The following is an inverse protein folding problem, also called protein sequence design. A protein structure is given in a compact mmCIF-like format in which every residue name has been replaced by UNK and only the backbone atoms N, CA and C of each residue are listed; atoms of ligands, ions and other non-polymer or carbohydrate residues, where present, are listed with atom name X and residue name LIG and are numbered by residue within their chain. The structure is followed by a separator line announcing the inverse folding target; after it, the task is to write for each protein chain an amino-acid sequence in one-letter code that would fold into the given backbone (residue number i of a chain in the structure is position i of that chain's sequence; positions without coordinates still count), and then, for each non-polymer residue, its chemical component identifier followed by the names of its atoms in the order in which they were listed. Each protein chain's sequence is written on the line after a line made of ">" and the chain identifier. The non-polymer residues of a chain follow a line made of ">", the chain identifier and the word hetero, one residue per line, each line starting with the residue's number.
data_IF_421607474646
#
_entry.id   IF_421607474646
#
_cell.length_a   1.000
_cell.length_b   1.000
_cell.length_c   1.000
_cell.angle_alpha   90.00
_cell.angle_beta   90.00
_cell.angle_gamma   90.00
#
_symmetry.space_group_name_H-M   'P 1'
#
loop_
_entity.id
_entity.type
_entity.pdbx_description
1 polymer ?
#
# COMPACT_ATOMS: atom_id res chain seq x y z
N UNK A 1 -5.98 10.97 -7.84
CA UNK A 1 -5.83 11.39 -6.55
C UNK A 1 -7.59 11.16 -6.04
N UNK A 2 -8.04 10.18 -6.58
CA UNK A 2 -9.56 10.41 -5.95
C UNK A 2 -9.70 9.05 -5.53
N UNK A 3 -8.55 8.18 -5.66
CA UNK A 3 -8.65 6.63 -4.72
C UNK A 3 -8.56 7.02 -3.11
N UNK A 4 -7.98 7.57 -2.58
CA UNK A 4 -7.40 7.99 -1.14
C UNK A 4 -8.39 8.93 -0.50
N UNK A 5 -9.26 9.83 -1.33
CA UNK A 5 -10.40 10.50 -0.69
C UNK A 5 -11.05 10.24 -0.40
N UNK A 6 -12.01 9.23 -1.52
CA UNK A 6 -12.68 7.57 -1.48
C UNK A 6 -13.42 7.23 -0.45
N UNK A 7 -11.86 6.29 -0.14
CA UNK A 7 -11.06 5.63 1.21
C UNK A 7 -11.70 5.97 2.27
N UNK A 8 -10.86 7.15 2.66
CA UNK A 8 -10.93 8.01 3.74
C UNK A 8 -12.72 8.68 3.82
N UNK A 9 -13.54 8.81 2.88
CA UNK A 9 -14.97 9.28 2.79
C UNK A 9 -15.38 8.29 3.32
N UNK A 10 -15.09 6.85 3.04
CA UNK A 10 -16.55 5.92 3.76
C UNK A 10 -15.92 4.67 4.74
N UNK A 11 -14.46 5.38 5.32
CA UNK A 11 -14.13 5.05 6.84
C UNK A 11 -14.80 5.74 7.56
N UNK A 12 -15.55 5.18 8.64
CA UNK A 12 -15.95 5.40 10.01
C UNK A 12 -15.75 6.30 10.25
N UNK A 13 -16.03 6.89 11.59
CA UNK A 13 -14.81 8.02 12.84
C UNK A 13 -14.39 6.98 13.47
N UNK A 14 -13.27 7.09 13.70
CA UNK A 14 -12.09 5.91 14.63
C UNK A 14 -11.89 5.25 13.67
N UNK A 15 -12.22 4.90 12.32
CA UNK A 15 -11.93 3.66 11.42
C UNK A 15 -10.07 3.27 10.65
N UNK A 16 -9.81 2.63 10.57
CA UNK A 16 -8.20 2.45 9.83
C UNK A 16 -8.64 1.44 8.81
N UNK A 17 -8.21 2.53 7.82
CA UNK A 17 -8.03 1.63 6.27
C UNK A 17 -6.43 1.58 5.94
N UNK A 18 -6.44 -0.07 5.25
CA UNK A 18 -5.00 -0.49 5.08
C UNK A 18 -4.88 -0.42 3.43
N UNK A 19 -4.09 0.36 3.30
CA UNK A 19 -3.95 0.78 1.61
C UNK A 19 -2.67 0.64 0.63
N UNK A 20 -2.40 -0.31 0.53
CA UNK A 20 -0.76 -0.67 -0.54
C UNK A 20 -1.31 -2.32 -0.90
N UNK A 21 0.56 -3.09 -0.96
CA UNK A 21 0.26 -4.51 -1.11
C UNK A 21 1.62 -5.28 -0.87
N UNK A 22 2.00 -5.89 -0.63
CA UNK A 22 3.06 -7.09 -0.48
C UNK A 22 2.02 -8.74 -0.24
N UNK A 23 3.40 -9.34 0.31
CA UNK A 23 3.00 -10.67 0.34
C UNK A 23 2.87 -11.06 1.97
N UNK A 24 2.81 -10.08 2.84
CA UNK A 24 2.59 -10.41 4.03
C UNK A 24 3.85 -10.66 5.13
N UNK A 25 3.75 -10.54 6.53
CA UNK A 25 5.14 -10.55 7.41
C UNK A 25 5.73 -11.95 7.54
N UNK A 26 4.64 -12.84 7.63
CA UNK A 26 4.53 -14.38 7.85
C UNK A 26 5.06 -15.28 6.77
N UNK A 27 5.48 -14.77 5.73
CA UNK A 27 5.48 -15.49 4.44
C UNK A 27 7.55 -16.26 5.03
N UNK A 28 7.82 -17.13 4.32
CA UNK A 28 9.02 -17.96 4.44
C UNK A 28 9.97 -17.28 3.00
N UNK A 29 11.23 -16.87 3.24
CA UNK A 29 11.76 -16.79 2.19
C UNK A 29 11.82 -17.62 0.80
N UNK A 30 11.65 -18.39 1.23
CA UNK A 30 11.38 -19.49 -0.24
C UNK A 30 10.11 -19.62 -0.53
N UNK A 31 8.74 -19.00 -0.02
CA UNK A 31 7.33 -18.69 -0.80
C UNK A 31 7.39 -16.91 -0.72
N UNK A 32 8.63 -16.36 -0.30
CA UNK A 32 8.39 -15.03 -0.85
C UNK A 32 9.18 -15.11 -2.11
N UNK A 33 10.40 -15.62 -2.52
CA UNK A 33 10.87 -15.58 -3.93
C UNK A 33 10.07 -16.29 -4.38
N UNK A 34 9.23 -17.43 -4.78
CA UNK A 34 8.43 -17.82 -5.37
C UNK A 34 6.85 -16.89 -6.10
N UNK A 35 6.84 -16.22 -4.95
CA UNK A 35 5.85 -15.29 -5.41
C UNK A 35 5.77 -14.05 -5.46
N UNK A 36 6.96 -13.73 -5.59
CA UNK A 36 7.82 -12.77 -6.23
C UNK A 36 8.16 -13.13 -7.73
N UNK A 37 8.66 -13.93 -7.95
CA UNK A 37 8.91 -14.74 -9.15
C UNK A 37 7.83 -14.95 -9.60
N UNK A 38 6.71 -15.34 -9.73
CA UNK A 38 5.51 -15.15 -10.32
C UNK A 38 4.91 -14.06 -10.43
N UNK A 39 4.84 -12.74 -9.70
CA UNK A 39 4.44 -11.81 -9.84
C UNK A 39 4.95 -10.90 -11.02
N UNK A 40 6.46 -11.17 -11.01
CA UNK A 40 7.30 -10.64 -11.97
C UNK A 40 6.66 -11.27 -13.70
N UNK A 41 6.42 -12.85 -13.91
CA UNK A 41 5.81 -13.01 -15.05
C UNK A 41 4.48 -12.74 -15.12
N UNK A 42 3.68 -12.13 -13.91
CA UNK A 42 2.39 -11.83 -14.21
C UNK A 42 1.85 -10.69 -14.68
N UNK A 43 2.71 -9.57 -14.08
CA UNK A 43 2.81 -8.18 -14.44
C UNK A 43 3.66 -7.52 -15.04
N UNK A 44 3.24 -6.87 -16.31
CA UNK A 44 4.14 -6.18 -16.90
C UNK A 44 4.91 -5.00 -16.19
N UNK A 45 5.58 -4.13 -16.88
CA UNK A 45 6.60 -3.20 -16.36
C UNK A 45 5.88 -1.86 -15.26
N UNK A 46 4.65 -1.80 -15.80
CA UNK A 46 3.70 -0.54 -15.24
C UNK A 46 2.98 -0.61 -14.27
N UNK A 47 3.30 -2.25 -13.53
CA UNK A 47 2.39 -2.29 -12.10
C UNK A 47 2.72 -1.49 -11.17
N UNK A 48 3.60 -0.52 -11.02
CA UNK A 48 3.67 0.19 -9.45
C UNK A 48 2.69 1.70 -9.70
N UNK A 49 1.50 1.17 -9.59
CA UNK A 49 1.43 2.12 -8.76
C UNK A 49 1.75 1.98 -7.35
N UNK A 50 1.90 3.58 -6.81
CA UNK A 50 2.93 3.64 -5.23
C UNK A 50 3.94 3.01 -5.70
N UNK A 51 5.07 3.52 -6.51
CA UNK A 51 6.19 2.59 -6.14
C UNK A 51 7.03 2.51 -5.45
N UNK A 52 6.72 3.39 -4.55
CA UNK A 52 7.59 3.92 -3.55
C UNK A 52 6.81 4.19 -2.23
N UNK A 53 7.42 4.24 -1.15
CA UNK A 53 6.74 4.76 0.38
C UNK A 53 6.48 6.97 -0.15
N UNK A 54 7.68 7.30 -0.41
CA UNK A 54 7.69 8.82 -1.01
C UNK A 54 6.59 8.86 -1.91
N UNK A 55 6.20 8.82 -2.96
CA UNK A 55 5.14 8.55 -3.70
C UNK A 55 3.38 7.96 -3.52
N UNK A 56 3.30 7.22 -2.48
CA UNK A 56 2.23 7.07 -1.62
C UNK A 56 1.86 7.77 -0.67
N UNK A 57 2.94 8.37 0.08
CA UNK A 57 2.76 9.59 1.18
C UNK A 57 2.64 10.60 0.13
N UNK A 58 3.11 11.14 -0.94
CA UNK A 58 2.59 12.52 -1.64
C UNK A 58 1.29 12.28 -1.87
N UNK A 59 0.96 11.07 -2.52
CA UNK A 59 -0.82 10.57 -3.03
C UNK A 59 -1.53 11.32 -1.76
N UNK A 60 -1.07 10.42 -0.37
CA UNK A 60 -1.95 10.73 0.48
C UNK A 60 -2.18 12.19 1.15
N UNK A 61 -0.93 12.86 1.08
CA UNK A 61 -1.17 14.18 1.68
C UNK A 61 -1.90 15.31 0.31
N UNK A 62 -1.69 14.67 -0.88
CA UNK A 62 -2.55 15.17 -1.58
C UNK A 62 -4.00 15.10 -1.66
N UNK A 63 -4.62 14.05 -0.81
CA UNK A 63 -5.43 13.54 -0.93
C UNK A 63 -6.46 14.50 0.47
N UNK A 64 -5.70 15.07 1.43
CA UNK A 64 -5.72 16.12 2.18
C UNK A 64 -5.50 15.16 3.81
N UNK A 65 -5.37 13.56 3.54
CA UNK A 65 -5.43 12.67 5.08
C UNK A 65 -4.03 13.71 5.70
N UNK A 66 -4.07 14.01 6.88
CA UNK A 66 -3.26 14.37 7.95
C UNK A 66 -2.93 13.39 8.82
N UNK A 67 -3.62 12.45 8.99
CA UNK A 67 -3.37 11.14 10.23
C UNK A 67 -2.94 9.73 9.22
N UNK A 68 -1.78 9.41 9.25
CA UNK A 68 -1.13 7.97 8.07
C UNK A 68 0.01 7.90 8.94
N UNK A 69 0.36 6.54 8.66
CA UNK A 69 1.37 6.36 8.43
C UNK A 69 1.99 5.15 7.64
N UNK A 70 2.88 5.46 6.50
CA UNK A 70 3.81 4.65 5.99
C UNK A 70 4.64 3.98 6.28
N UNK A 71 4.11 2.14 5.70
CA UNK A 71 5.61 1.15 6.22
C UNK A 71 5.96 0.65 4.94
N UNK A 72 7.42 0.33 4.87
CA UNK A 72 7.70 -0.11 3.85
C UNK A 72 8.88 -1.63 4.42
N UNK A 73 8.38 -2.64 4.41
CA UNK A 73 9.46 -3.91 4.69
C UNK A 73 9.16 -4.82 4.38
N UNK A 74 9.27 -6.12 4.16
CA UNK A 74 9.35 -7.41 3.90
C UNK A 74 7.65 -8.00 3.11
N UNK A 75 6.90 -7.56 4.05
CA UNK A 75 5.74 -7.54 4.42
C UNK A 75 4.90 -6.51 3.02
N UNK A 76 6.03 -5.90 2.61
CA UNK A 76 5.13 -5.20 1.73
C UNK A 76 4.81 -3.38 1.93
N UNK A 77 4.48 -2.64 1.30
CA UNK A 77 4.53 -1.40 1.21
C UNK A 77 2.87 -1.15 1.51
N UNK A 78 2.61 -0.15 2.37
CA UNK A 78 1.45 -0.08 3.15
C UNK A 78 1.29 1.44 3.45
N UNK A 79 -0.21 1.74 3.58
CA UNK A 79 -0.45 3.36 4.46
C UNK A 79 -1.27 3.23 5.17
N UNK A 80 -1.49 2.94 6.51
CA UNK A 80 -2.54 2.91 7.36
C UNK A 80 -2.76 4.46 7.57
N UNK A 81 -4.42 4.29 7.00
CA UNK A 81 -5.08 5.95 7.61
C UNK A 81 -5.81 5.99 8.41
N UNK A 82 -6.09 7.01 8.80
CA UNK A 82 -7.09 6.77 10.19
C UNK A 82 -8.35 8.19 10.05
N UNK A 83 -9.24 7.78 10.36
CA UNK A 83 -10.60 9.13 9.91
C UNK A 83 -10.85 9.13 11.70
#
# INVERSE_FOLDING_TARGET
>A
MRVFKEIYRVLKKGGIGLVGGGFGRYVTDEQFERMKSLRARSLGEDVKAYSSPDKLQEVINKAGILNFRVSYDRAGLWAEIRK
#
